data_IF_735994346924
#
_entry.id   IF_735994346924
#
_cell.length_a   1.000
_cell.length_b   1.000
_cell.length_c   1.000
_cell.angle_alpha   90.00
_cell.angle_beta   90.00
_cell.angle_gamma   90.00
#
_symmetry.space_group_name_H-M   'P 1'
#
loop_
_entity.id
_entity.type
_entity.pdbx_description
1 polymer ?
#
# COMPACT_ATOMS: atom_id res chain seq x y z
N UNK A 1 -19.80 42.26 6.17
CA UNK A 1 -20.44 40.39 4.89
C UNK A 1 -19.15 39.78 4.99
N UNK A 2 -19.50 38.26 5.57
CA UNK A 2 -18.52 37.53 5.44
C UNK A 2 -18.92 36.22 4.44
N UNK A 3 -18.57 36.20 3.24
CA UNK A 3 -18.98 35.28 2.65
C UNK A 3 -18.42 33.79 2.73
N UNK A 4 -19.28 32.99 3.72
CA UNK A 4 -19.39 31.76 3.77
C UNK A 4 -18.77 31.04 2.37
N UNK A 5 -17.87 30.63 2.06
CA UNK A 5 -17.30 29.66 0.74
C UNK A 5 -18.42 28.29 0.96
N UNK A 6 -18.92 27.90 0.68
CA UNK A 6 -19.85 26.27 0.58
C UNK A 6 -18.84 25.91 0.81
N UNK A 7 -19.14 24.42 1.47
CA UNK A 7 -18.41 23.60 1.69
C UNK A 7 -18.57 22.50 0.63
N UNK A 8 -17.15 22.00 -0.30
CA UNK A 8 -17.81 21.23 -1.50
C UNK A 8 -17.75 19.94 -0.92
N UNK A 9 -19.15 19.47 -0.99
CA UNK A 9 -19.32 18.00 -0.70
C UNK A 9 -18.58 17.11 -1.93
N UNK A 10 -17.75 16.15 -1.50
CA UNK A 10 -17.13 15.41 -2.51
C UNK A 10 -17.96 14.27 -3.56
N UNK A 11 -19.50 14.98 -3.40
CA UNK A 11 -20.54 13.86 -4.84
C UNK A 11 -20.74 14.41 -5.78
N UNK A 12 -19.92 15.36 -6.07
CA UNK A 12 -20.14 15.87 -7.77
C UNK A 12 -18.84 16.45 -7.96
N UNK A 13 -18.03 16.41 -8.14
CA UNK A 13 -16.59 16.30 -8.42
C UNK A 13 -16.12 15.24 -9.41
N UNK A 14 -15.67 16.00 -10.69
CA UNK A 14 -14.79 15.33 -12.02
C UNK A 14 -13.26 14.85 -11.42
N UNK A 15 -12.52 13.77 -12.04
CA UNK A 15 -11.11 13.27 -11.51
C UNK A 15 -10.28 15.02 -11.14
N UNK A 16 -10.25 15.65 -11.96
CA UNK A 16 -9.80 16.64 -12.36
C UNK A 16 -9.81 17.90 -11.28
N UNK A 17 -11.11 17.74 -10.80
CA UNK A 17 -11.81 18.67 -9.33
C UNK A 17 -10.97 18.22 -7.95
N UNK A 18 -11.07 16.73 -8.04
CA UNK A 18 -10.57 16.02 -6.63
C UNK A 18 -9.56 16.24 -6.59
N UNK A 19 -8.49 15.99 -7.34
CA UNK A 19 -7.14 16.05 -7.14
C UNK A 19 -6.56 17.89 -7.52
N UNK A 20 -7.30 18.77 -8.11
CA UNK A 20 -6.89 19.75 -7.77
C UNK A 20 -7.14 20.41 -6.66
N UNK A 21 -8.55 20.27 -5.73
CA UNK A 21 -9.09 20.43 -4.38
C UNK A 21 -7.57 19.62 -3.60
N UNK A 22 -7.12 18.77 -3.33
CA UNK A 22 -6.15 18.05 -2.99
C UNK A 22 -4.68 19.19 -3.03
N UNK A 23 -4.20 19.10 -3.78
CA UNK A 23 -2.96 20.08 -4.38
C UNK A 23 -3.08 21.14 -3.41
N UNK A 24 -4.53 22.12 -3.93
CA UNK A 24 -4.76 23.77 -3.18
C UNK A 24 -4.45 23.30 -1.60
N UNK A 25 -5.22 21.73 -1.02
CA UNK A 25 -4.56 21.34 0.39
C UNK A 25 -3.14 21.69 0.46
N UNK A 26 -2.31 21.17 -0.67
CA UNK A 26 -0.93 20.88 0.08
C UNK A 26 -0.32 22.23 -0.25
N UNK A 27 -0.85 23.60 -1.31
CA UNK A 27 -0.28 24.59 -1.84
C UNK A 27 -0.60 25.81 -0.80
N UNK A 28 -2.13 25.47 -0.12
CA UNK A 28 -2.32 26.33 0.48
C UNK A 28 -2.90 27.72 -0.37
N UNK A 29 -2.44 27.80 -1.82
CA UNK A 29 -2.82 28.28 -3.09
C UNK A 29 -3.34 28.14 -4.13
N UNK A 30 -3.11 28.90 -5.25
CA UNK A 30 -3.85 28.22 -6.47
C UNK A 30 -2.36 27.20 -6.89
N UNK A 31 -3.01 25.70 -6.72
CA UNK A 31 -1.88 24.55 -7.00
C UNK A 31 -1.32 24.75 -8.77
N UNK A 32 -0.12 24.38 -8.79
CA UNK A 32 0.73 24.32 -10.33
C UNK A 32 -0.02 23.11 -10.77
N UNK A 33 -0.38 23.05 -11.88
CA UNK A 33 -1.09 22.06 -13.20
C UNK A 33 -0.08 20.65 -13.21
N UNK A 34 1.31 20.62 -13.29
CA UNK A 34 2.21 20.00 -12.67
C UNK A 34 2.01 18.77 -11.31
N UNK A 35 1.71 19.89 -9.97
CA UNK A 35 1.26 18.93 -9.15
C UNK A 35 0.10 18.08 -9.19
N UNK A 36 -0.98 18.52 -9.60
CA UNK A 36 -2.22 18.32 -9.98
C UNK A 36 -1.81 17.03 -11.10
N UNK A 37 -1.65 17.04 -11.73
CA UNK A 37 -0.82 15.92 -12.60
C UNK A 37 -0.42 14.68 -12.10
N UNK A 38 1.39 15.01 -11.44
CA UNK A 38 1.71 14.41 -10.44
C UNK A 38 0.51 13.63 -9.47
N UNK A 39 -0.18 13.90 -8.73
CA UNK A 39 -1.19 13.38 -7.59
C UNK A 39 -2.32 12.57 -8.47
N UNK A 40 -2.74 12.50 -9.63
CA UNK A 40 -3.91 11.78 -10.54
C UNK A 40 -2.66 10.69 -10.75
N UNK A 41 -1.98 10.73 -11.54
CA UNK A 41 -0.37 9.47 -11.86
C UNK A 41 -1.01 8.92 -10.01
N UNK A 42 -0.49 9.53 -9.09
CA UNK A 42 0.14 8.41 -8.12
C UNK A 42 -1.51 8.13 -7.35
N UNK A 43 -2.19 8.69 -7.25
CA UNK A 43 -3.52 8.45 -6.66
C UNK A 43 -4.38 6.97 -6.77
N UNK A 44 -3.93 6.47 -8.06
CA UNK A 44 -4.34 5.13 -8.17
C UNK A 44 -3.91 4.07 -7.74
N UNK A 45 -2.63 4.02 -6.96
CA UNK A 45 -1.14 3.42 -6.43
C UNK A 45 -2.10 3.73 -4.84
N UNK A 46 -2.01 4.32 -4.46
CA UNK A 46 -2.85 3.84 -3.28
C UNK A 46 -4.19 3.28 -2.71
N UNK A 47 -5.08 3.59 -3.78
CA UNK A 47 -6.42 2.65 -3.78
C UNK A 47 -5.63 0.68 -4.20
N UNK A 48 -5.08 0.83 -5.13
CA UNK A 48 -4.63 -0.68 -5.07
C UNK A 48 -3.68 -1.14 -4.28
N UNK A 49 -2.60 -0.88 -3.25
CA UNK A 49 -2.45 -0.73 -2.26
C UNK A 49 -3.34 -0.92 -0.55
N UNK A 50 -4.36 -0.45 -1.17
CA UNK A 50 -5.60 -0.77 0.03
C UNK A 50 -6.39 -1.86 -0.71
N UNK A 51 -6.55 -2.19 -1.57
CA UNK A 51 -6.95 -3.51 -1.99
C UNK A 51 -6.24 -5.06 -1.90
N UNK A 52 -4.96 -4.92 -1.93
CA UNK A 52 -3.88 -5.63 -1.97
C UNK A 52 -4.58 -6.02 -0.17
N UNK A 53 -4.15 -5.17 0.88
CA UNK A 53 -4.26 -5.48 1.76
C UNK A 53 -5.65 -6.07 2.24
N UNK A 54 -6.92 -5.40 1.88
CA UNK A 54 -7.83 -5.99 1.57
C UNK A 54 -8.31 -7.56 1.66
N UNK A 55 -7.44 -7.99 0.15
CA UNK A 55 -7.32 -9.28 -0.09
C UNK A 55 -6.34 -10.29 0.80
N UNK A 56 -5.72 -9.66 1.35
CA UNK A 56 -4.86 -10.41 2.54
C UNK A 56 -5.79 -11.46 3.26
N UNK A 57 -5.22 -12.73 3.30
CA UNK A 57 -5.81 -13.25 4.34
C UNK A 57 -5.85 -12.88 5.70
N UNK A 58 -6.80 -13.27 6.84
CA UNK A 58 -6.92 -13.16 8.51
C UNK A 58 -5.23 -13.70 8.73
N UNK A 59 -4.81 -13.30 10.14
CA UNK A 59 -3.90 -14.15 10.65
C UNK A 59 -4.19 -15.39 10.76
N UNK A 60 -5.22 -16.25 11.31
CA UNK A 60 -5.58 -17.39 11.15
C UNK A 60 -5.36 -18.07 9.96
N UNK A 61 -6.01 -17.67 8.93
CA UNK A 61 -6.17 -18.12 7.66
C UNK A 61 -4.41 -18.09 6.98
N UNK A 62 -3.73 -16.92 7.22
CA UNK A 62 -2.53 -16.95 6.98
C UNK A 62 -1.50 -18.01 7.34
N UNK A 63 -1.64 -18.19 8.90
CA UNK A 63 -0.77 -19.10 10.00
C UNK A 63 -1.34 -20.95 8.97
N UNK A 64 -2.75 -20.96 8.66
CA UNK A 64 -3.30 -22.26 8.19
C UNK A 64 -2.05 -22.38 7.04
N UNK A 65 -2.60 -21.85 5.88
CA UNK A 65 -1.56 -21.61 4.49
C UNK A 65 -0.26 -22.13 4.69
N UNK A 66 0.60 -20.73 5.58
CA UNK A 66 1.61 -20.84 5.70
C UNK A 66 2.14 -22.55 6.47
N UNK A 67 1.12 -23.22 6.98
CA UNK A 67 1.53 -24.45 7.89
C UNK A 67 1.47 -25.39 6.69
N UNK A 68 0.58 -25.03 5.82
CA UNK A 68 -0.06 -26.29 4.95
C UNK A 68 1.50 -25.96 3.79
N UNK A 69 2.35 -24.82 3.78
CA UNK A 69 3.72 -24.73 2.42
C UNK A 69 4.13 -25.92 3.26
N UNK A 70 4.45 -25.27 4.79
CA UNK A 70 6.15 -26.01 5.40
C UNK A 70 5.57 -27.79 5.53
N UNK A 71 4.08 -28.19 5.96
CA UNK A 71 3.83 -29.47 5.39
C UNK A 71 3.81 -30.41 3.72
N UNK A 72 3.81 -29.31 3.13
CA UNK A 72 4.00 -30.35 1.99
C UNK A 72 5.53 -30.07 1.12
N UNK A 73 6.19 -28.89 2.29
CA UNK A 73 7.41 -28.92 1.21
C UNK A 73 8.10 -29.87 2.06
N UNK A 74 7.33 -30.63 3.46
CA UNK A 74 8.45 -32.12 4.13
C UNK A 74 7.70 -33.09 3.55
N UNK A 75 6.48 -33.24 3.37
CA UNK A 75 6.07 -34.32 2.47
C UNK A 75 7.18 -34.64 1.28
N UNK A 76 7.63 -33.75 0.33
CA UNK A 76 8.47 -33.39 -1.02
C UNK A 76 9.85 -34.09 -0.49
N UNK A 77 10.41 -33.19 1.12
CA UNK A 77 11.83 -33.52 1.18
C UNK A 77 11.77 -35.29 1.51
N UNK A 78 10.76 -36.00 2.06
CA UNK A 78 10.56 -36.94 2.49
C UNK A 78 10.72 -38.10 1.64
N UNK A 79 9.58 -37.78 0.71
CA UNK A 79 9.39 -38.67 -1.00
C UNK A 79 11.10 -38.52 -1.87
N UNK A 80 11.20 -37.36 -2.11
CA UNK A 80 12.56 -37.37 -2.55
C UNK A 80 13.66 -38.01 -2.34
N UNK A 81 13.72 -38.66 -0.78
CA UNK A 81 14.91 -38.92 -0.75
C UNK A 81 14.16 -40.27 0.14
N UNK A 82 13.19 -40.71 -0.28
CA UNK A 82 12.92 -42.30 -0.41
C UNK A 82 13.33 -42.85 -1.75
N UNK A 83 14.23 -43.86 -1.82
CA UNK A 83 14.89 -44.38 -3.15
C UNK A 83 13.86 -45.29 -3.87
N UNK A 84 12.64 -46.01 -3.08
CA UNK A 84 11.68 -46.55 -4.09
C UNK A 84 10.53 -45.52 -4.58
N UNK A 85 10.29 -44.68 -4.17
CA UNK A 85 9.30 -43.33 -4.89
C UNK A 85 10.94 -42.77 -5.84
N UNK A 86 11.94 -42.94 -5.22
CA UNK A 86 12.85 -42.47 -6.15
C UNK A 86 12.51 -42.87 -7.98
N UNK A 87 12.35 -44.28 -7.91
CA UNK A 87 13.03 -45.22 -8.74
C UNK A 87 11.74 -45.39 -9.58
N UNK A 88 10.89 -45.10 -8.99
CA UNK A 88 9.54 -44.68 -10.17
C UNK A 88 9.34 -43.53 -10.67
N UNK A 89 9.69 -41.96 -9.73
CA UNK A 89 9.85 -41.23 -10.43
C UNK A 89 10.75 -40.83 -11.08
N UNK A 90 12.02 -41.48 -11.59
CA UNK A 90 13.15 -41.75 -12.42
C UNK A 90 12.90 -42.47 -13.45
N UNK A 91 11.97 -43.27 -13.97
CA UNK A 91 11.39 -43.86 -15.28
C UNK A 91 10.96 -42.85 -15.88
N UNK A 92 10.63 -41.55 -15.61
CA UNK A 92 10.14 -40.81 -16.69
C UNK A 92 11.00 -40.14 -17.51
N UNK A 93 10.93 -39.64 -18.63
CA UNK A 93 11.88 -39.59 -20.19
C UNK A 93 12.35 -38.17 -19.35
N UNK A 94 12.21 -37.64 -18.66
CA UNK A 94 13.19 -36.11 -17.89
C UNK A 94 13.28 -36.66 -16.44
N UNK A 95 14.74 -37.12 -16.50
CA UNK A 95 15.21 -36.96 -14.82
C UNK A 95 15.10 -35.58 -13.94
N UNK A 96 14.77 -35.98 -12.56
CA UNK A 96 14.88 -34.90 -11.72
C UNK A 96 16.49 -34.91 -11.66
N UNK A 97 16.99 -33.56 -12.33
CA UNK A 97 18.04 -33.58 -12.14
C UNK A 97 18.61 -33.44 -10.31
N UNK A 98 20.06 -33.20 -10.16
CA UNK A 98 20.39 -33.61 -8.73
C UNK A 98 19.61 -32.76 -7.65
N UNK A 99 19.32 -33.57 -6.83
CA UNK A 99 17.96 -32.80 -6.17
C UNK A 99 18.78 -32.47 -4.84
N UNK A 100 19.70 -31.91 -4.74
CA UNK A 100 20.17 -31.36 -3.68
C UNK A 100 20.06 -29.49 -4.08
N UNK A 101 19.61 -29.24 -4.62
CA UNK A 101 19.42 -28.42 -5.15
C UNK A 101 17.44 -28.16 -4.27
N UNK A 102 16.73 -28.84 -5.20
CA UNK A 102 15.66 -28.87 -5.06
C UNK A 102 15.39 -29.38 -3.40
N UNK A 103 16.16 -30.38 -2.51
CA UNK A 103 16.17 -30.56 -1.21
C UNK A 103 16.73 -28.84 -0.27
N UNK A 104 17.70 -28.57 -1.04
CA UNK A 104 18.35 -26.99 -0.50
C UNK A 104 16.67 -25.78 -0.33
N UNK A 105 16.29 -25.26 -1.23
CA UNK A 105 14.84 -25.26 -1.63
C UNK A 105 13.97 -25.56 -0.96
N UNK A 106 13.72 -26.61 -0.73
CA UNK A 106 12.45 -27.08 0.27
C UNK A 106 12.71 -26.56 1.72
N UNK A 107 13.65 -27.04 2.09
CA UNK A 107 14.42 -26.83 3.41
C UNK A 107 14.23 -25.18 4.33
N UNK A 108 14.72 -24.61 3.02
CA UNK A 108 14.72 -23.20 3.19
C UNK A 108 13.24 -22.97 3.25
N UNK A 109 12.51 -23.37 2.19
CA UNK A 109 10.94 -23.23 2.37
C UNK A 109 10.15 -23.45 3.71
N UNK A 110 10.64 -24.64 4.38
CA UNK A 110 10.24 -24.99 5.55
C UNK A 110 10.31 -23.87 6.80
N UNK A 111 11.67 -23.70 6.42
CA UNK A 111 12.38 -22.60 7.48
C UNK A 111 11.72 -21.41 7.68
N UNK A 112 11.47 -20.77 6.16
CA UNK A 112 10.68 -19.61 6.43
C UNK A 112 9.36 -19.36 6.51
N UNK A 113 8.40 -20.56 6.14
CA UNK A 113 6.85 -20.79 6.95
C UNK A 113 7.42 -20.83 8.35
N UNK A 114 8.13 -21.60 9.07
CA UNK A 114 8.53 -21.41 10.42
C UNK A 114 8.13 -19.89 10.74
N UNK A 115 9.36 -19.40 10.60
CA UNK A 115 9.46 -17.80 11.12
C UNK A 115 8.66 -17.55 10.87
N UNK A 116 7.65 -17.66 9.38
CA UNK A 116 6.83 -16.54 9.34
C UNK A 116 5.67 -16.96 10.13
N UNK A 117 5.14 -18.03 10.66
CA UNK A 117 4.21 -18.62 11.46
C UNK A 117 4.08 -18.25 13.07
N UNK A 118 6.12 -17.95 13.12
CA UNK A 118 6.15 -17.51 14.51
C UNK A 118 5.66 -15.96 14.53
N UNK A 119 5.94 -15.28 13.29
CA UNK A 119 5.90 -13.98 13.46
C UNK A 119 4.34 -13.70 14.03
N UNK A 120 3.20 -14.62 13.30
CA UNK A 120 1.78 -14.45 13.68
C UNK A 120 1.28 -14.98 14.52
N UNK A 121 1.81 -15.29 15.77
CA UNK A 121 1.15 -16.20 16.74
C UNK A 121 2.24 -15.12 18.06
N UNK A 122 1.25 -15.64 19.37
CA UNK A 122 1.91 -15.04 20.60
C UNK A 122 3.06 -15.84 20.94
N UNK A 123 3.66 -15.13 22.57
CA UNK A 123 4.81 -15.83 23.17
C UNK A 123 3.97 -17.42 23.47
N UNK A 124 3.01 -17.10 23.75
CA UNK A 124 1.93 -18.80 24.66
C UNK A 124 1.86 -19.82 23.15
N UNK A 125 1.99 -19.41 21.82
CA UNK A 125 2.21 -20.27 20.45
C UNK A 125 -0.06 -19.97 20.00
N UNK A 126 -0.41 -18.93 20.65
CA UNK A 126 -1.80 -18.46 20.53
C UNK A 126 -1.79 -17.84 19.11
N UNK A 127 -2.68 -17.30 17.56
CA UNK A 127 -2.74 -16.73 16.59
C UNK A 127 -2.47 -15.59 17.47
N UNK A 128 -2.08 -14.39 17.08
CA UNK A 128 -2.15 -12.74 17.84
C UNK A 128 -3.88 -12.64 17.25
N UNK A 129 -4.04 -12.16 18.56
CA UNK A 129 -5.89 -11.47 18.37
C UNK A 129 -5.40 -9.97 16.78
N UNK A 130 -6.63 -9.69 16.77
CA UNK A 130 -6.95 -8.62 15.71
C UNK A 130 -7.83 -9.11 14.44
N UNK A 131 -8.45 -8.22 13.97
CA UNK A 131 -9.17 -7.84 13.13
C UNK A 131 -8.38 -7.99 11.93
N UNK A 132 -6.96 -7.78 12.18
CA UNK A 132 -6.41 -7.01 10.65
C UNK A 132 -5.80 -8.13 10.09
N UNK A 133 -5.77 -8.56 8.59
CA UNK A 133 -5.39 -8.73 7.55
C UNK A 133 -3.69 -9.03 7.75
N UNK A 134 -3.01 -10.13 7.73
CA UNK A 134 -1.81 -10.81 7.51
C UNK A 134 -0.68 -9.96 6.51
N UNK A 135 0.11 -8.72 6.92
CA UNK A 135 0.62 -8.25 6.37
C UNK A 135 2.03 -8.53 6.87
N UNK A 136 3.19 -8.81 6.02
CA UNK A 136 4.68 -9.08 6.08
C UNK A 136 5.14 -7.68 6.95
N UNK A 137 6.00 -8.09 7.63
CA UNK A 137 6.22 -7.07 8.75
C UNK A 137 7.01 -5.34 8.40
N UNK A 138 7.68 -5.58 7.38
CA UNK A 138 8.26 -4.62 6.60
C UNK A 138 7.04 -4.08 5.59
N UNK A 139 6.16 -4.45 5.40
CA UNK A 139 4.99 -4.11 4.71
C UNK A 139 4.01 -2.60 5.29
N UNK A 140 4.28 -1.76 4.25
CA UNK A 140 3.38 -0.06 4.55
C UNK A 140 2.48 -0.64 5.16
N UNK A 141 1.19 0.18 5.95
CA UNK A 141 -0.43 0.15 6.00
C UNK A 141 -0.44 0.98 4.53
N UNK A 142 -1.30 1.07 3.59
CA UNK A 142 -2.18 1.98 2.79
C UNK A 142 -2.12 3.17 3.33
N UNK A 143 -2.83 3.21 4.34
CA UNK A 143 -2.88 4.81 5.40
C UNK A 143 -1.68 5.70 5.03
N UNK A 144 -0.49 4.77 5.80
CA UNK A 144 0.80 5.33 5.71
C UNK A 144 1.62 5.56 4.25
N UNK A 145 1.16 4.53 3.57
CA UNK A 145 1.72 5.48 1.94
C UNK A 145 0.75 6.36 1.41
N UNK A 146 -0.57 6.44 1.58
CA UNK A 146 -0.66 7.88 1.17
C UNK A 146 -0.79 9.15 1.97
N UNK A 147 -0.12 9.15 3.52
CA UNK A 147 0.39 9.97 4.08
C UNK A 147 1.78 10.17 3.80
N UNK A 148 2.72 9.65 3.29
CA UNK A 148 3.90 9.74 2.39
C UNK A 148 3.73 10.21 1.55
N UNK A 149 2.96 10.20 0.57
CA UNK A 149 2.99 10.71 -1.02
C UNK A 149 2.55 12.27 -0.11
N UNK A 150 1.24 12.12 0.57
CA UNK A 150 1.02 13.83 0.58
C UNK A 150 2.23 14.63 1.68
N UNK A 151 3.00 14.06 2.29
CA UNK A 151 3.90 14.24 3.30
C UNK A 151 5.22 14.72 2.74
N UNK A 152 5.70 14.24 1.37
CA UNK A 152 6.63 14.16 0.28
C UNK A 152 6.21 15.92 -0.84
N UNK A 153 4.91 15.43 -1.36
CA UNK A 153 4.58 16.68 -1.63
C UNK A 153 4.59 18.21 -0.98
N UNK A 154 3.78 17.39 0.10
CA UNK A 154 4.18 18.98 0.88
C UNK A 154 5.65 19.37 1.53
N UNK A 155 6.79 18.43 1.79
CA UNK A 155 7.66 18.38 2.00
C UNK A 155 8.34 19.40 0.68
N UNK A 156 7.97 19.07 -0.69
CA UNK A 156 8.29 19.52 -1.92
C UNK A 156 8.63 20.69 -2.03
N UNK A 157 7.28 21.31 -1.38
CA UNK A 157 6.28 22.57 -1.79
C UNK A 157 7.03 23.60 -0.37
N UNK A 158 7.13 23.33 0.42
CA UNK A 158 7.23 23.70 1.88
C UNK A 158 8.34 23.65 2.40
N UNK A 159 9.31 23.23 1.70
CA UNK A 159 10.84 22.92 2.74
C UNK A 159 10.87 21.53 3.88
N UNK A 160 10.35 21.54 4.66
CA UNK A 160 10.06 21.05 5.80
C UNK A 160 8.57 19.95 5.23
N UNK A 161 8.31 18.66 6.32
CA UNK A 161 7.66 17.53 6.85
C UNK A 161 6.44 18.39 7.37
N UNK A 162 5.09 18.17 6.86
CA UNK A 162 3.94 18.48 7.70
C UNK A 162 3.47 17.79 8.91
N UNK A 163 3.89 18.81 9.68
CA UNK A 163 3.71 17.94 11.25
C UNK A 163 2.26 17.54 11.55
N UNK A 164 2.68 16.43 12.04
CA UNK A 164 1.85 15.03 12.10
C UNK A 164 -0.13 15.80 12.75
N UNK A 165 -0.06 16.64 13.45
CA UNK A 165 -0.88 17.33 13.43
C UNK A 165 -1.82 18.49 12.91
N UNK A 166 -1.04 18.52 11.43
CA UNK A 166 -1.10 19.40 10.49
C UNK A 166 -3.11 19.24 9.58
N UNK A 167 -3.81 20.15 9.59
CA UNK A 167 -5.02 19.90 9.54
C UNK A 167 -5.34 19.78 7.85
N UNK A 168 -4.66 20.87 7.19
CA UNK A 168 -4.70 20.88 5.95
C UNK A 168 -3.58 19.48 5.25
N UNK A 169 -2.48 18.71 5.50
CA UNK A 169 -2.00 17.57 5.07
C UNK A 169 -3.08 16.55 5.41
N UNK A 170 -3.66 16.65 6.88
CA UNK A 170 -4.63 15.45 7.22
C UNK A 170 -5.72 15.19 6.41
N UNK A 171 -6.06 16.85 6.03
CA UNK A 171 -7.60 16.98 4.66
C UNK A 171 -7.04 16.43 3.44
N UNK A 172 -6.04 16.68 2.94
CA UNK A 172 -5.16 16.14 1.69
C UNK A 172 -5.39 15.06 1.72
N UNK A 173 -4.90 14.49 2.67
CA UNK A 173 -4.74 12.21 2.84
C UNK A 173 -6.09 12.09 2.83
N UNK A 174 -6.89 12.65 3.66
CA UNK A 174 -8.20 11.99 3.47
C UNK A 174 -8.99 11.77 2.53
N UNK A 175 -8.97 13.10 1.51
CA UNK A 175 -9.19 13.35 0.39
C UNK A 175 -8.78 12.44 -0.69
N UNK A 176 -7.27 12.40 -0.71
CA UNK A 176 -6.63 11.39 -1.34
C UNK A 176 -7.58 10.00 -0.96
N UNK A 177 -7.72 9.55 -0.20
CA UNK A 177 -8.09 8.20 0.28
C UNK A 177 -9.38 8.07 0.02
N UNK A 178 -10.31 8.82 0.13
CA UNK A 178 -11.63 8.21 -0.16
C UNK A 178 -12.04 9.16 -1.78
N UNK A 179 -11.47 9.44 -2.37
CA UNK A 179 -11.56 9.98 -4.19
C UNK A 179 -10.87 8.87 -4.65
N UNK A 180 -9.99 8.37 -4.12
CA UNK A 180 -9.19 7.05 -4.88
C UNK A 180 -10.03 6.02 -4.94
N UNK A 181 -11.29 5.86 -4.07
CA UNK A 181 -11.99 4.70 -4.41
C UNK A 181 -13.26 4.75 -5.12
N UNK A 182 -13.89 6.02 -5.40
CA UNK A 182 -15.47 6.48 -5.75
C UNK A 182 -15.32 6.09 -7.40
N UNK A 183 -14.08 6.27 -8.03
CA UNK A 183 -13.31 6.33 -9.18
C UNK A 183 -12.81 4.66 -9.73
N UNK A 184 -12.97 3.95 -8.66
CA UNK A 184 -12.15 2.43 -8.96
C UNK A 184 -12.67 2.10 -10.35
N UNK A 185 -12.07 1.71 -10.99
CA UNK A 185 -13.69 0.98 -12.25
C UNK A 185 -13.25 -0.36 -12.50
N UNK A 186 -12.20 -1.14 -12.06
CA UNK A 186 -12.40 -2.54 -11.57
C UNK A 186 -13.31 -3.18 -10.49
N UNK A 187 -14.73 -2.92 -11.14
CA UNK A 187 -15.55 -3.76 -10.58
C UNK A 187 -15.71 -4.90 -9.20
N UNK A 188 -14.89 -6.19 -9.34
CA UNK A 188 -14.48 -6.87 -8.58
C UNK A 188 -13.76 -6.68 -7.47
N UNK A 189 -12.83 -5.51 -8.11
CA UNK A 189 -11.83 -4.44 -6.68
C UNK A 189 -12.31 -4.06 -6.02
N UNK A 190 -13.34 -2.90 -6.90
CA UNK A 190 -14.64 -1.51 -6.74
C UNK A 190 -15.44 -1.84 -5.27
N UNK A 191 -16.52 -3.37 -5.20
CA UNK A 191 -17.13 -4.11 -4.59
C UNK A 191 -16.29 -4.29 -3.27
N UNK A 192 -15.11 -5.00 -3.36
CA UNK A 192 -14.65 -5.36 -2.24
C UNK A 192 -13.57 -4.30 -1.28
N UNK A 193 -13.48 -3.08 -1.80
CA UNK A 193 -13.02 -2.18 -1.79
C UNK A 193 -14.13 -0.90 -0.63
N UNK A 194 -15.29 -1.26 -1.30
CA UNK A 194 -16.37 -0.15 -0.65
C UNK A 194 -17.01 -0.79 0.33
N UNK A 195 -16.95 -2.45 0.95
CA UNK A 195 -17.16 -3.39 1.64
C UNK A 195 -15.87 -2.75 3.06
N UNK A 196 -15.07 -2.54 2.29
CA UNK A 196 -13.91 -2.21 3.48
C UNK A 196 -14.21 -0.64 4.02
N UNK A 197 -14.64 0.33 3.25
CA UNK A 197 -14.88 1.86 3.49
C UNK A 197 -16.26 1.21 4.32
N UNK A 198 -17.11 0.56 4.50
CA UNK A 198 -18.43 0.73 5.20
C UNK A 198 -17.46 0.40 6.26
N UNK A 199 -17.10 -0.67 6.79
CA UNK A 199 -16.39 -1.29 8.04
C UNK A 199 -15.24 0.26 8.76
N UNK A 200 -15.33 0.51 7.67
CA UNK A 200 -14.12 1.82 8.43
C UNK A 200 -14.65 3.22 8.68
N UNK A 201 -15.84 3.39 8.17
CA UNK A 201 -16.42 4.69 8.20
C UNK A 201 -17.57 4.67 9.44
N UNK A 202 -17.31 3.29 9.97
CA UNK A 202 -18.11 2.81 11.56
C UNK A 202 -17.29 2.98 12.96
N UNK A 203 -16.37 4.06 12.00
CA UNK A 203 -15.52 4.16 13.65
C UNK A 203 -15.61 5.73 13.91
N UNK A 204 -15.94 5.34 15.36
CA UNK A 204 -15.92 6.80 16.16
C UNK A 204 -15.15 7.88 16.77
N UNK A 205 -15.29 8.90 16.27
CA UNK A 205 -13.93 10.05 16.16
C UNK A 205 -13.96 10.61 14.99
N UNK A 206 -13.07 12.22 15.59
CA UNK A 206 -12.66 12.86 14.19
C UNK A 206 -11.49 12.19 12.99
N UNK A 207 -12.24 11.91 11.67
CA UNK A 207 -11.60 10.95 11.03
C UNK A 207 -9.94 11.55 10.77
N UNK A 208 -9.78 13.04 10.95
CA UNK A 208 -8.75 13.72 11.00
C UNK A 208 -7.34 13.38 11.58
N UNK A 209 -8.14 13.49 13.34
CA UNK A 209 -7.15 12.65 14.55
C UNK A 209 -6.71 11.74 14.09
N UNK A 210 -6.96 10.76 13.04
CA UNK A 210 -6.39 8.62 12.72
C UNK A 210 -5.32 9.59 12.18
N UNK A 211 -5.05 10.53 11.20
CA UNK A 211 -4.06 10.57 10.20
C UNK A 211 -2.67 11.16 11.10
N UNK A 212 -2.90 11.74 12.23
CA UNK A 212 -1.77 12.03 12.79
C UNK A 212 -0.57 10.96 13.40
N UNK A 213 -1.27 9.30 13.20
CA UNK A 213 -0.50 8.35 13.42
C UNK A 213 0.30 7.50 12.16
N UNK A 214 -0.33 7.91 10.87
CA UNK A 214 0.24 7.78 9.04
C UNK A 214 1.19 8.59 9.23
N UNK A 215 1.04 9.73 9.50
CA UNK A 215 2.28 10.91 9.27
C UNK A 215 3.49 10.42 10.09
N UNK A 216 3.23 10.13 11.40
CA UNK A 216 4.49 9.54 11.84
C UNK A 216 4.88 8.77 11.54
N UNK A 217 4.48 7.62 10.97
CA UNK A 217 5.27 6.33 10.22
C UNK A 217 5.60 7.28 8.81
N UNK A 218 4.87 7.86 8.29
CA UNK A 218 5.81 8.22 7.07
C UNK A 218 7.04 8.69 7.21
N UNK A 219 7.81 8.64 8.37
CA UNK A 219 9.26 8.94 8.40
C UNK A 219 10.05 7.68 8.62
N UNK A 220 9.30 6.55 8.73
CA UNK A 220 9.94 5.48 8.64
C UNK A 220 10.85 5.40 7.47
N UNK A 221 12.45 4.90 7.64
CA UNK A 221 13.28 4.41 6.66
C UNK A 221 12.71 3.51 5.52
N UNK A 222 11.81 2.39 6.43
CA UNK A 222 11.34 1.65 5.23
C UNK A 222 10.16 2.12 4.15
N UNK A 223 9.84 3.62 4.03
CA UNK A 223 8.95 4.05 2.89
C UNK A 223 10.11 5.46 2.08
N UNK A 224 11.24 5.31 2.71
CA UNK A 224 12.31 6.03 2.06
C UNK A 224 12.31 6.27 0.81
N UNK A 225 12.78 4.66 0.16
CA UNK A 225 12.72 4.39 -1.32
C UNK A 225 11.24 4.79 -1.92
N UNK A 226 9.89 4.92 -1.86
CA UNK A 226 8.96 4.95 -2.03
C UNK A 226 8.63 6.54 -1.93
N UNK A 227 9.34 7.53 -1.03
CA UNK A 227 8.98 8.89 -1.25
C UNK A 227 10.23 9.37 -2.07
N UNK A 228 10.91 9.14 -2.28
CA UNK A 228 12.13 9.19 -2.98
C UNK A 228 11.78 9.54 -4.54
N UNK A 229 11.09 7.83 -4.83
CA UNK A 229 10.90 7.85 -6.30
C UNK A 229 9.77 9.00 -6.61
N UNK A 230 8.52 9.41 -5.73
CA UNK A 230 7.53 10.17 -5.60
C UNK A 230 8.24 11.34 -5.90
N UNK A 231 9.56 12.17 -5.17
CA UNK A 231 9.92 13.18 -5.17
C UNK A 231 10.53 13.14 -6.43
N UNK A 232 11.02 12.57 -6.83
CA UNK A 232 11.89 12.30 -8.46
C UNK A 232 10.57 12.39 -9.32
N UNK A 233 9.73 11.50 -9.63
CA UNK A 233 8.60 12.49 -10.45
C UNK A 233 7.73 13.47 -10.17
N UNK A 234 7.96 14.11 -9.33
CA UNK A 234 7.22 15.41 -8.86
C UNK A 234 8.49 16.50 -9.24
N UNK A 235 10.34 16.18 -9.51
CA UNK A 235 10.96 16.70 -10.27
C UNK A 235 10.81 17.02 -11.70
N UNK A 236 10.55 16.01 -12.11
CA UNK A 236 10.27 15.72 -13.97
C UNK A 236 9.38 16.29 -14.73
N UNK A 237 8.17 16.43 -13.56
CA UNK A 237 6.63 16.70 -13.98
C UNK A 237 6.65 18.59 -13.70
N UNK A 238 7.43 18.86 -12.95
CA UNK A 238 8.08 20.38 -12.78
C UNK A 238 8.86 20.68 -13.81
N UNK A 239 9.84 19.72 -14.10
CA UNK A 239 11.04 20.45 -14.97
C UNK A 239 9.70 20.36 -16.61
N UNK A 240 9.08 19.57 -16.93
CA UNK A 240 8.13 19.29 -18.34
C UNK A 240 7.63 20.81 -18.93
N UNK A 241 6.80 21.05 -17.34
CA UNK A 241 6.16 22.24 -16.94
C UNK A 241 6.59 23.37 -17.64
N UNK A 242 7.71 23.53 -16.97
CA UNK A 242 8.88 24.63 -17.54
C UNK A 242 9.23 24.76 -18.82
N UNK A 243 9.33 23.87 -19.00
CA UNK A 243 9.76 23.81 -20.35
C UNK A 243 8.63 24.19 -21.93
N UNK A 244 7.65 23.14 -21.24
CA UNK A 244 6.32 23.78 -21.95
C UNK A 244 6.06 25.26 -21.82
N UNK A 245 6.50 25.89 -20.99
CA UNK A 245 6.02 27.46 -20.39
C UNK A 245 6.80 28.44 -21.22
N UNK A 246 8.21 27.96 -21.30
CA UNK A 246 9.05 28.45 -22.41
C UNK A 246 9.07 29.13 -23.70
N UNK A 247 8.16 27.63 -24.42
CA UNK A 247 7.93 27.38 -25.65
C UNK A 247 6.75 27.95 -25.89
N UNK A 248 5.75 28.74 -25.25
CA UNK A 248 4.89 29.51 -25.56
C UNK A 248 4.81 30.72 -25.30
N UNK A 249 5.86 31.11 -25.21
CA UNK A 249 6.85 32.55 -24.93
C UNK A 249 7.89 33.34 -26.11
N UNK A 250 7.89 32.39 -27.11
CA UNK A 250 8.67 32.78 -28.46
C UNK A 250 7.63 32.78 -29.44
#
# INVERSE_FOLDING_TARGET
MNEQRPAITIDSCSDEVIYEIIARKITKADPPAWLVASLKRWGPGVIMSRAIAAWQPTRAEMKQKLQGVKNAAQTLIVALNDGAIRGFLDEAPQQIPYHGQMDMMLRDLVRRADESVGSLVTKDGRTKAGRNKAMPRRASHPKTECAALIAEAWLFIHGVDPVPKNREAATAAEMLWTGSVKKFSLEPVKTIVEGVIVQETKSWGDKLSGWRHHFKLAKDPALANFRQEFRRHLNEDRHRSNLHAGEELE
#
